data_IF_708720088553
#
_entry.id   IF_708720088553
#
_cell.length_a   1.000
_cell.length_b   1.000
_cell.length_c   1.000
_cell.angle_alpha   90.00
_cell.angle_beta   90.00
_cell.angle_gamma   90.00
#
_symmetry.space_group_name_H-M   'P 1'
#
loop_
_entity.id
_entity.type
_entity.pdbx_description
1 polymer ?
#
# COMPACT_ATOMS: atom_id res chain seq x y z
N UNK A 1 -13.50 -19.43 -34.08
CA UNK A 1 -13.15 -18.27 -33.78
C UNK A 1 -14.30 -16.97 -33.69
N UNK A 2 -14.37 -17.34 -31.92
CA UNK A 2 -14.82 -15.65 -31.92
C UNK A 2 -14.64 -14.20 -32.39
N UNK A 3 -14.85 -13.69 -32.81
CA UNK A 3 -14.76 -11.84 -33.11
C UNK A 3 -14.70 -11.16 -31.97
N UNK A 4 -13.51 -10.70 -31.68
CA UNK A 4 -13.96 -9.62 -30.66
C UNK A 4 -13.80 -8.73 -31.39
N UNK A 5 -15.50 -8.23 -30.91
CA UNK A 5 -16.01 -7.34 -31.44
C UNK A 5 -15.13 -5.92 -31.12
N UNK A 6 -14.34 -5.05 -31.70
CA UNK A 6 -14.15 -3.97 -30.78
C UNK A 6 -14.97 -3.28 -29.90
N UNK A 7 -14.61 -3.47 -28.86
CA UNK A 7 -15.54 -2.56 -27.55
C UNK A 7 -15.12 -1.13 -27.54
N UNK A 8 -15.48 -0.05 -28.08
CA UNK A 8 -15.67 1.17 -28.25
C UNK A 8 -15.76 1.66 -26.94
N UNK A 9 -15.14 2.33 -25.85
CA UNK A 9 -15.97 2.72 -24.59
C UNK A 9 -16.90 3.69 -24.93
N UNK A 10 -17.79 3.22 -24.27
CA UNK A 10 -18.99 4.18 -24.33
C UNK A 10 -18.73 5.92 -23.46
N UNK A 11 -19.54 6.32 -23.84
CA UNK A 11 -19.36 7.99 -23.65
C UNK A 11 -19.86 7.70 -22.14
N UNK A 12 -20.83 7.62 -21.87
CA UNK A 12 -21.34 6.83 -20.10
C UNK A 12 -20.02 6.00 -19.56
N UNK A 13 -18.94 5.52 -20.24
CA UNK A 13 -18.28 4.64 -19.20
C UNK A 13 -16.67 5.91 -18.87
N UNK A 14 -16.73 6.92 -19.86
CA UNK A 14 -15.65 7.87 -20.14
C UNK A 14 -16.33 9.05 -18.79
N UNK A 15 -17.88 9.40 -18.94
CA UNK A 15 -18.19 9.56 -17.88
C UNK A 15 -17.80 9.18 -16.22
N UNK A 16 -18.16 7.77 -16.08
CA UNK A 16 -17.84 7.45 -15.13
C UNK A 16 -16.27 7.61 -15.02
N UNK A 17 -15.38 7.30 -15.52
CA UNK A 17 -13.98 7.43 -15.23
C UNK A 17 -13.71 8.93 -14.36
N UNK A 18 -14.27 10.02 -14.98
CA UNK A 18 -14.09 11.52 -15.40
C UNK A 18 -14.28 11.48 -13.42
N UNK A 19 -16.23 11.25 -13.27
CA UNK A 19 -16.30 11.53 -12.34
C UNK A 19 -15.28 11.02 -11.23
N UNK A 20 -15.20 9.54 -11.09
CA UNK A 20 -14.21 8.92 -10.32
C UNK A 20 -13.20 9.83 -9.72
N UNK A 21 -12.22 10.02 -11.10
CA UNK A 21 -11.20 11.14 -10.90
C UNK A 21 -11.26 12.57 -10.06
N UNK A 22 -12.45 13.22 -10.53
CA UNK A 22 -12.56 14.35 -10.24
C UNK A 22 -12.90 14.05 -8.39
N UNK A 23 -13.71 13.30 -8.22
CA UNK A 23 -14.34 13.01 -6.37
C UNK A 23 -12.73 12.65 -5.72
N UNK A 24 -12.08 11.20 -6.68
CA UNK A 24 -10.79 11.46 -5.57
C UNK A 24 -9.85 12.69 -5.60
N UNK A 25 -9.65 13.55 -6.69
CA UNK A 25 -9.18 14.89 -6.07
C UNK A 25 -10.11 15.74 -5.47
N UNK A 26 -10.95 15.78 -5.84
CA UNK A 26 -11.63 16.24 -4.32
C UNK A 26 -11.73 16.15 -3.17
N UNK A 27 -11.84 15.18 -2.68
CA UNK A 27 -11.21 14.50 -1.36
C UNK A 27 -10.07 14.47 -1.05
N UNK A 28 -9.21 14.16 -1.88
CA UNK A 28 -7.82 14.46 -2.05
C UNK A 28 -7.36 15.84 -1.16
N UNK A 29 -7.52 17.05 -2.48
CA UNK A 29 -7.83 18.19 -2.16
C UNK A 29 -8.23 19.03 -0.30
N UNK A 30 -9.40 18.20 -0.32
CA UNK A 30 -9.97 18.79 0.76
C UNK A 30 -9.55 17.99 1.97
N UNK A 31 -9.37 16.84 2.00
CA UNK A 31 -8.07 16.55 3.25
C UNK A 31 -6.92 17.17 3.37
N UNK A 32 -6.27 17.37 2.25
CA UNK A 32 -4.81 18.05 2.24
C UNK A 32 -4.85 19.55 3.11
N UNK A 33 -6.44 20.09 2.47
CA UNK A 33 -6.84 21.56 3.36
C UNK A 33 -6.65 21.72 4.87
N UNK A 34 -6.88 20.25 5.62
CA UNK A 34 -7.25 19.67 7.11
C UNK A 34 -6.25 19.87 7.74
N UNK A 35 -4.57 19.47 7.08
CA UNK A 35 -3.72 19.10 7.82
C UNK A 35 -2.24 19.60 7.23
N UNK A 36 -2.60 21.51 7.83
CA UNK A 36 -1.56 22.13 7.21
C UNK A 36 -0.63 22.67 8.95
N UNK A 37 -0.85 21.92 9.40
CA UNK A 37 0.15 22.36 11.14
C UNK A 37 1.28 21.96 11.50
N UNK A 38 1.68 20.48 10.96
CA UNK A 38 2.86 19.96 11.27
C UNK A 38 3.04 18.66 10.65
N UNK A 39 4.35 18.28 10.19
CA UNK A 39 4.61 16.63 9.84
C UNK A 39 4.34 15.44 10.52
N UNK A 40 4.23 15.38 12.12
CA UNK A 40 3.59 14.72 13.15
C UNK A 40 2.60 14.67 12.67
N UNK A 41 1.60 15.89 12.65
CA UNK A 41 0.08 15.74 12.74
C UNK A 41 -0.42 15.06 10.97
N UNK A 42 0.50 15.15 10.03
CA UNK A 42 -0.03 14.39 8.80
C UNK A 42 0.67 12.97 8.50
N UNK A 43 1.70 12.78 9.47
CA UNK A 43 2.15 11.57 9.29
C UNK A 43 1.11 10.35 10.67
N UNK A 44 1.03 11.25 11.70
CA UNK A 44 0.94 10.40 12.57
C UNK A 44 -0.81 10.27 13.40
N UNK A 45 -1.67 11.27 12.41
CA UNK A 45 -3.29 11.53 12.32
C UNK A 45 -3.32 11.93 13.95
N UNK A 46 -2.58 12.50 14.61
CA UNK A 46 -2.46 12.94 16.29
C UNK A 46 -2.89 11.78 17.22
N UNK A 47 -1.94 10.37 17.18
CA UNK A 47 -1.78 9.16 17.78
C UNK A 47 -3.71 8.68 18.49
N UNK A 48 -4.65 9.24 17.69
CA UNK A 48 -5.91 8.78 18.40
C UNK A 48 -6.60 8.54 17.15
N UNK A 49 -6.01 7.75 16.43
CA UNK A 49 -7.10 7.25 15.33
C UNK A 49 -7.80 5.92 15.82
N UNK A 50 -9.19 5.79 15.39
CA UNK A 50 -9.50 4.31 15.63
C UNK A 50 -9.13 3.00 14.99
N UNK A 51 -8.88 1.78 15.47
CA UNK A 51 -8.51 0.60 14.96
C UNK A 51 -9.19 0.23 13.95
N UNK A 52 -10.29 0.49 13.18
CA UNK A 52 -10.85 0.11 11.69
C UNK A 52 -10.17 1.21 10.76
N UNK A 53 -10.27 2.57 10.96
CA UNK A 53 -9.46 3.31 9.90
C UNK A 53 -8.47 2.98 9.76
N UNK A 54 -7.44 2.24 10.55
CA UNK A 54 -6.01 1.66 10.55
C UNK A 54 -6.17 0.61 9.39
N UNK A 55 -7.07 -0.25 9.67
CA UNK A 55 -7.13 -1.68 9.43
C UNK A 55 -7.40 -1.37 8.04
N UNK A 56 -8.08 -0.59 7.83
CA UNK A 56 -8.94 -0.56 6.49
C UNK A 56 -7.72 0.26 5.73
N UNK A 57 -6.63 1.62 5.87
CA UNK A 57 -5.67 2.20 5.36
C UNK A 57 -4.61 1.26 5.10
N UNK A 58 -4.28 0.05 5.84
CA UNK A 58 -3.10 -1.16 6.08
C UNK A 58 -3.41 -1.92 4.39
N UNK A 59 -5.04 -2.52 4.59
CA UNK A 59 -5.64 -3.53 3.64
C UNK A 59 -5.32 -2.57 2.33
N UNK A 60 -5.89 -1.97 2.22
CA UNK A 60 -6.02 -0.42 1.01
C UNK A 60 -4.60 -0.28 0.55
N UNK A 61 -3.43 0.00 1.20
CA UNK A 61 -2.25 0.03 0.85
C UNK A 61 -1.71 -1.34 0.62
N UNK A 62 -2.15 -2.41 0.92
CA UNK A 62 -1.57 -3.79 0.47
C UNK A 62 -2.31 -4.47 -1.07
N UNK A 63 -4.03 -3.82 -1.57
CA UNK A 63 -3.93 -4.21 -2.20
C UNK A 63 -4.34 -3.04 -3.49
N UNK A 64 -4.07 -3.86 -5.07
CA UNK A 64 -3.51 -2.46 -5.93
C UNK A 64 -3.81 -3.61 -7.43
N UNK A 65 -3.57 -2.45 -8.14
CA UNK A 65 -4.03 -3.04 -9.65
C UNK A 65 -3.23 -4.87 -9.88
N UNK A 66 -2.33 -4.95 -9.64
CA UNK A 66 -1.13 -6.06 -10.16
C UNK A 66 -2.00 -7.21 -9.23
N UNK A 67 -2.70 -7.57 -7.58
CA UNK A 67 -4.07 -8.04 -6.96
C UNK A 67 -4.82 -8.46 -8.11
N UNK A 68 -5.94 -7.27 -8.94
CA UNK A 68 -6.80 -7.31 -9.82
C UNK A 68 -6.58 -8.33 -11.04
N UNK A 69 -5.89 -7.93 -11.51
CA UNK A 69 -5.20 -8.11 -12.34
C UNK A 69 -4.44 -9.62 -12.85
N UNK A 70 -2.88 -9.58 -11.81
CA UNK A 70 -2.31 -10.66 -11.72
C UNK A 70 -2.41 -11.88 -11.10
N UNK A 71 -3.82 -11.61 -10.06
CA UNK A 71 -4.71 -12.87 -9.00
C UNK A 71 -5.60 -13.41 -10.41
N UNK A 72 -6.70 -12.06 -10.75
CA UNK A 72 -7.61 -13.10 -11.79
C UNK A 72 -6.72 -14.15 -13.01
N UNK A 73 -5.71 -13.45 -13.26
CA UNK A 73 -5.15 -13.80 -14.45
C UNK A 73 -4.47 -15.76 -13.87
N UNK A 74 -3.93 -15.40 -12.98
CA UNK A 74 -3.00 -16.30 -12.35
C UNK A 74 -4.52 -18.12 -11.55
N UNK A 75 -5.79 -17.08 -11.10
CA UNK A 75 -6.92 -17.69 -10.83
C UNK A 75 -7.20 -18.42 -11.51
N UNK A 76 -7.50 -17.85 -13.20
CA UNK A 76 -8.01 -18.85 -14.51
C UNK A 76 -6.64 -19.88 -15.01
N UNK A 77 -5.54 -19.59 -14.61
CA UNK A 77 -4.70 -20.96 -14.97
C UNK A 77 -4.39 -22.14 -13.68
N UNK A 78 -4.65 -21.83 -12.19
CA UNK A 78 -4.34 -22.96 -11.19
C UNK A 78 -5.75 -22.60 -10.47
N UNK A 79 -6.66 -22.33 -10.60
CA UNK A 79 -8.12 -22.14 -10.03
C UNK A 79 -7.61 -21.66 -8.43
N UNK A 80 -8.68 -22.45 -7.57
CA UNK A 80 -8.47 -22.11 -5.77
C UNK A 80 -7.53 -22.39 -5.29
N UNK A 81 -6.23 -22.59 -5.74
CA UNK A 81 -5.36 -23.04 -5.31
C UNK A 81 -4.45 -21.47 -4.94
N UNK A 82 -4.72 -20.66 -5.42
CA UNK A 82 -4.16 -19.44 -5.25
C UNK A 82 -5.08 -18.64 -4.01
N UNK A 83 -5.83 -19.21 -3.52
CA UNK A 83 -7.04 -18.73 -2.70
C UNK A 83 -6.00 -19.00 -0.65
N UNK A 84 -5.38 -20.59 -1.47
CA UNK A 84 -5.04 -20.99 -0.32
C UNK A 84 -3.36 -19.99 -0.30
N UNK A 85 -3.13 -19.29 -0.79
CA UNK A 85 -1.70 -18.61 -0.91
C UNK A 85 -2.45 -17.31 -0.07
N UNK A 86 -3.48 -16.89 -0.25
CA UNK A 86 -3.82 -15.54 0.00
C UNK A 86 -4.13 -15.57 2.09
N UNK A 87 -4.70 -16.60 2.27
CA UNK A 87 -5.23 -16.98 3.42
C UNK A 87 -3.30 -17.28 4.48
N UNK A 88 -2.86 -18.08 3.82
CA UNK A 88 -1.72 -17.92 4.71
C UNK A 88 -0.64 -17.00 4.87
N UNK A 89 -0.88 -15.94 3.76
CA UNK A 89 0.03 -14.90 3.41
C UNK A 89 -0.89 -13.99 5.21
N UNK A 90 -1.88 -14.07 5.12
CA UNK A 90 -2.82 -13.27 6.25
C UNK A 90 -2.59 -14.03 7.87
N UNK A 91 -2.24 -15.14 7.83
CA UNK A 91 -1.85 -15.89 9.05
C UNK A 91 -0.31 -15.46 9.85
N UNK A 92 0.63 -15.06 8.31
CA UNK A 92 1.74 -15.13 8.61
C UNK A 92 1.92 -13.07 9.09
N UNK A 93 1.28 -12.31 8.70
CA UNK A 93 1.40 -10.92 8.45
C UNK A 93 0.37 -10.82 9.86
N UNK A 94 -0.10 -11.87 10.54
CA UNK A 94 -1.01 -11.86 11.89
C UNK A 94 -0.15 -11.84 12.87
N UNK A 95 0.72 -12.86 12.92
CA UNK A 95 1.97 -13.29 13.69
C UNK A 95 3.37 -12.71 13.70
N UNK A 96 3.47 -11.67 12.57
CA UNK A 96 4.47 -10.75 11.79
C UNK A 96 3.76 -9.61 12.80
N UNK A 97 2.90 -9.28 12.95
CA UNK A 97 1.94 -8.08 13.78
C UNK A 97 2.32 -8.10 14.88
N UNK A 98 1.79 -8.88 15.41
CA UNK A 98 1.85 -9.59 16.95
C UNK A 98 3.11 -9.23 17.69
N UNK A 99 4.26 -9.82 16.80
CA UNK A 99 5.99 -9.66 17.21
C UNK A 99 6.43 -8.49 17.17
N UNK A 100 6.06 -7.68 16.01
CA UNK A 100 7.11 -6.85 15.72
C UNK A 100 6.16 -5.44 15.91
N UNK A 101 5.08 -5.12 15.87
CA UNK A 101 4.37 -4.01 16.70
C UNK A 101 5.09 -3.85 18.08
N UNK A 102 4.52 -4.41 18.77
CA UNK A 102 4.93 -3.88 20.32
C UNK A 102 6.31 -3.25 20.15
N UNK A 103 7.57 -4.01 19.41
CA UNK A 103 8.76 -3.46 19.41
C UNK A 103 8.88 -2.20 18.40
N UNK A 104 8.41 -2.10 17.65
CA UNK A 104 8.26 -0.71 16.55
C UNK A 104 7.41 0.68 17.22
N UNK A 105 6.38 0.23 18.60
CA UNK A 105 5.59 1.20 19.48
C UNK A 105 7.06 1.98 20.29
N UNK A 106 7.64 0.45 21.13
CA UNK A 106 8.19 0.98 21.93
C UNK A 106 9.58 1.57 21.56
N UNK A 107 9.88 1.52 20.35
CA UNK A 107 10.85 2.34 19.81
C UNK A 107 10.72 3.63 19.24
N UNK A 108 9.51 3.78 19.59
CA UNK A 108 8.71 5.22 19.29
C UNK A 108 9.73 6.00 17.65
N UNK A 109 10.15 4.57 17.00
CA UNK A 109 10.09 5.44 15.05
C UNK A 109 9.14 5.19 14.49
N UNK A 110 9.09 6.37 13.34
CA UNK A 110 8.56 6.42 12.37
C UNK A 110 8.46 5.58 11.10
N UNK A 111 9.92 5.58 10.77
CA UNK A 111 10.12 4.81 9.46
C UNK A 111 11.45 3.43 10.21
N UNK A 112 11.18 2.31 9.34
CA UNK A 112 12.32 1.26 8.95
C UNK A 112 13.44 1.90 9.33
N UNK A 113 14.17 2.78 8.47
CA UNK A 113 15.53 2.72 8.55
C UNK A 113 15.83 3.94 9.75
N UNK A 114 14.69 4.18 10.33
CA UNK A 114 15.24 4.70 11.58
C UNK A 114 15.28 3.80 13.03
N UNK A 115 14.37 2.51 12.76
CA UNK A 115 14.65 1.96 13.50
C UNK A 115 15.86 1.17 13.63
N UNK A 116 16.08 1.21 12.48
CA UNK A 116 17.86 0.39 12.60
C UNK A 116 19.05 1.23 12.98
N UNK A 117 18.35 2.70 12.68
CA UNK A 117 19.03 3.55 13.04
C UNK A 117 19.27 3.56 15.27
N UNK A 118 18.18 3.46 15.36
CA UNK A 118 18.99 3.54 16.51
C UNK A 118 19.30 1.59 17.47
N UNK A 119 19.03 0.59 16.40
CA UNK A 119 19.57 -0.48 16.75
C UNK A 119 20.98 -0.92 16.44
N UNK A 120 21.65 -0.27 15.03
CA UNK A 120 22.44 -0.55 15.07
C UNK A 120 23.70 0.43 14.97
N UNK A 121 23.37 1.71 15.33
CA UNK A 121 24.07 3.08 15.25
C UNK A 121 25.15 3.30 14.04
N UNK A 122 24.65 4.74 13.46
CA UNK A 122 24.90 4.92 12.48
C UNK A 122 24.45 5.81 11.56
N UNK A 123 24.40 6.95 11.42
CA UNK A 123 23.50 7.78 10.27
C UNK A 123 24.17 7.79 8.87
N UNK A 124 24.97 6.87 8.63
CA UNK A 124 25.66 6.55 7.43
C UNK A 124 24.49 5.13 7.00
N UNK A 125 24.61 4.34 7.77
CA UNK A 125 24.19 3.03 7.83
C UNK A 125 22.70 3.25 7.00
N UNK A 126 21.68 3.98 7.62
CA UNK A 126 20.43 4.80 7.15
C UNK A 126 20.03 5.10 6.01
N UNK A 127 21.05 6.18 5.64
CA UNK A 127 21.11 6.43 4.09
C UNK A 127 21.63 5.22 3.13
N UNK A 128 22.33 4.89 3.73
CA UNK A 128 22.95 3.09 2.95
C UNK A 128 21.28 2.61 2.50
N UNK A 129 20.92 2.48 3.64
CA UNK A 129 19.15 1.75 3.63
C UNK A 129 18.49 2.21 3.25
N UNK A 130 18.07 3.52 3.06
CA UNK A 130 16.98 4.10 2.98
C UNK A 130 17.32 3.67 1.14
N UNK A 131 18.66 4.34 0.60
CA UNK A 131 18.83 4.37 -0.71
C UNK A 131 18.94 3.01 -1.63
N UNK A 132 18.64 2.08 -0.41
CA UNK A 132 19.08 0.59 -1.34
C UNK A 132 17.71 0.07 -0.97
N UNK A 133 16.74 0.46 -0.39
CA UNK A 133 15.72 0.41 -0.49
C UNK A 133 14.67 0.99 -1.15
N UNK A 134 14.96 2.15 -1.83
CA UNK A 134 14.42 3.12 -2.05
C UNK A 134 14.78 2.49 -3.79
N UNK A 135 16.73 2.05 -3.97
CA UNK A 135 16.44 1.34 -5.42
C UNK A 135 15.80 0.00 -5.52
N UNK A 136 16.11 -0.98 -4.83
CA UNK A 136 15.10 -2.12 -4.93
C UNK A 136 13.47 -2.07 -4.99
N UNK A 137 12.93 -1.17 -4.39
CA UNK A 137 11.39 -0.56 -4.81
C UNK A 137 11.30 -0.39 -6.01
N UNK A 138 11.99 0.76 -6.43
CA UNK A 138 12.05 1.35 -7.76
C UNK A 138 12.12 0.04 -8.92
N UNK A 139 13.34 -0.71 -8.61
CA UNK A 139 13.75 -2.18 -9.65
C UNK A 139 12.44 -2.82 -9.75
N UNK A 140 12.10 -3.35 -8.82
CA UNK A 140 11.17 -4.42 -8.02
C UNK A 140 9.77 -3.93 -9.04
N UNK A 141 9.11 -2.15 -8.83
CA UNK A 141 7.95 -1.74 -9.39
C UNK A 141 8.32 -1.70 -10.68
N UNK A 142 9.28 -1.11 -11.10
CA UNK A 142 9.77 -1.79 -13.37
C UNK A 142 9.61 -2.44 -13.22
N UNK A 143 10.24 -3.97 -12.94
CA UNK A 143 10.61 -5.17 -13.41
C UNK A 143 9.21 -5.63 -13.21
N UNK A 144 7.97 -5.17 -12.65
CA UNK A 144 6.60 -6.09 -12.06
C UNK A 144 5.65 -5.26 -13.04
N UNK A 145 6.18 -4.04 -14.14
CA UNK A 145 5.50 -3.53 -14.97
C UNK A 145 5.91 -4.48 -16.57
#
# INVERSE_FOLDING_TARGET
MATVAGTYLHVSDIVVIIVYFLLVLFVGLWSSRKNSGSAGGYFLAGRNMNWIPVGASLFASNIGSRHFVGMVGSGASTGIAIYLYELNAMYVLMILAYIFLPVYIASGVFTMPEYLKLRFGGNRIQIYLAVLALLVYIFTKISAA
#
